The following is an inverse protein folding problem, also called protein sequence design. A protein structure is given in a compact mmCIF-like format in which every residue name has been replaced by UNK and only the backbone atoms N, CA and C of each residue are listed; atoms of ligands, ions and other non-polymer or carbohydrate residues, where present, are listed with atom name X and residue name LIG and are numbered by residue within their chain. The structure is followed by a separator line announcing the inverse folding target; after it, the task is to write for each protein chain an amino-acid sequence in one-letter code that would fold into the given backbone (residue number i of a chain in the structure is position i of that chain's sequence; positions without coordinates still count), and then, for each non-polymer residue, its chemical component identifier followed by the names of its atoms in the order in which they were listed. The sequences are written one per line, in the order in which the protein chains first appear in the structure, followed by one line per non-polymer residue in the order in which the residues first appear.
data_IF_761569939609
#
_entry.id   IF_761569939609
#
_cell.length_a   1.000
_cell.length_b   1.000
_cell.length_c   1.000
_cell.angle_alpha   90.00
_cell.angle_beta   90.00
_cell.angle_gamma   90.00
#
_symmetry.space_group_name_H-M   'P 1'
#
loop_
_entity.id
_entity.type
_entity.pdbx_description
1 polymer ?
#
# COMPACT_ATOMS: atom_id res chain seq x y z
N UNK A 1 9.42 10.71 -9.26
CA UNK A 1 8.93 10.02 -10.38
C UNK A 1 7.39 11.04 -10.60
N UNK A 2 6.50 10.97 -9.84
CA UNK A 2 5.49 12.20 -10.13
C UNK A 2 4.93 12.68 -8.90
N UNK A 3 4.81 14.20 -8.87
CA UNK A 3 4.32 14.95 -8.08
C UNK A 3 2.87 15.17 -8.44
N UNK A 4 1.76 14.96 -6.97
CA UNK A 4 0.49 15.05 -7.20
C UNK A 4 -0.17 13.89 -8.10
N UNK A 5 -1.15 13.85 -7.74
CA UNK A 5 -2.54 12.74 -8.29
C UNK A 5 -3.65 13.23 -8.92
N UNK A 6 -3.74 12.33 -9.87
CA UNK A 6 -5.18 12.94 -10.99
C UNK A 6 -6.47 12.19 -10.22
N UNK A 7 -6.19 11.74 -8.62
CA UNK A 7 -7.33 11.18 -8.04
C UNK A 7 -8.38 12.32 -6.81
N UNK A 8 -9.05 12.27 -6.72
CA UNK A 8 -9.89 12.94 -5.50
C UNK A 8 -10.06 12.47 -4.45
N UNK A 9 -9.49 11.44 -3.38
CA UNK A 9 -9.83 11.24 -2.36
C UNK A 9 -9.80 12.26 -1.14
N UNK A 10 -10.80 12.35 -0.92
CA UNK A 10 -11.25 13.46 0.30
C UNK A 10 -10.02 13.15 1.33
N UNK A 11 -9.69 12.03 1.58
CA UNK A 11 -8.35 11.97 2.78
C UNK A 11 -7.78 12.06 2.30
N UNK A 12 -6.86 12.71 1.12
CA UNK A 12 -5.60 13.11 0.36
C UNK A 12 -5.20 13.52 1.35
N UNK A 13 -3.77 13.01 1.65
CA UNK A 13 -2.64 14.04 2.27
C UNK A 13 -1.62 14.50 1.20
N UNK A 14 -1.72 13.91 -0.01
CA UNK A 14 -0.54 14.36 -1.21
C UNK A 14 -0.92 15.32 -1.57
N UNK A 15 -2.35 15.91 -1.73
CA UNK A 15 -2.65 16.94 -2.31
C UNK A 15 -2.69 18.43 -1.24
N UNK A 16 -2.00 18.16 0.06
CA UNK A 16 -1.66 19.54 0.95
C UNK A 16 0.05 19.30 0.74
N UNK A 17 1.07 18.47 -0.09
CA UNK A 17 2.16 18.84 0.03
C UNK A 17 2.56 19.30 -1.27
N UNK A 18 1.80 19.31 -2.38
CA UNK A 18 1.99 19.78 -3.80
C UNK A 18 1.52 20.37 -4.06
N UNK A 19 1.60 21.72 -5.21
CA UNK A 19 0.90 22.21 -6.09
C UNK A 19 -0.03 22.25 -6.57
N UNK A 20 -1.39 22.46 -7.01
CA UNK A 20 -2.31 22.31 -8.17
C UNK A 20 -1.90 21.76 -9.57
N UNK A 21 -0.73 22.04 -9.74
CA UNK A 21 0.56 20.68 -11.06
C UNK A 21 0.68 19.33 -10.63
N UNK A 22 0.20 19.18 -11.43
CA UNK A 22 1.16 17.38 -12.04
C UNK A 22 2.56 17.33 -12.53
N UNK A 23 3.39 17.54 -11.72
CA UNK A 23 5.08 17.27 -12.06
C UNK A 23 5.85 16.28 -12.10
N UNK A 24 6.01 15.76 -13.31
CA UNK A 24 6.75 14.60 -14.20
C UNK A 24 8.28 15.11 -13.80
N UNK A 25 9.41 13.81 -12.93
CA UNK A 25 10.64 14.27 -13.15
C UNK A 25 11.22 13.72 -14.38
N UNK A 26 11.46 14.68 -15.38
CA UNK A 26 12.43 14.30 -16.58
C UNK A 26 13.47 14.06 -16.25
N UNK A 27 14.15 13.86 -15.05
CA UNK A 27 15.60 13.25 -14.79
C UNK A 27 15.31 11.88 -14.27
N UNK A 28 14.06 11.57 -13.93
CA UNK A 28 13.98 10.16 -13.33
C UNK A 28 14.70 8.88 -13.59
N UNK A 29 15.36 8.71 -14.82
CA UNK A 29 16.44 7.31 -15.74
C UNK A 29 17.39 7.51 -14.98
N UNK A 30 18.21 8.73 -15.02
CA UNK A 30 19.55 9.33 -14.71
C UNK A 30 19.85 8.97 -13.26
N UNK A 31 18.50 9.83 -12.75
CA UNK A 31 18.70 9.42 -11.41
C UNK A 31 18.57 8.56 -10.41
N UNK A 32 17.95 7.21 -10.91
CA UNK A 32 17.74 5.70 -10.38
C UNK A 32 19.18 5.36 -11.27
N UNK A 33 19.68 5.91 -12.00
CA UNK A 33 20.89 5.10 -12.62
C UNK A 33 22.10 5.47 -11.85
N UNK A 34 21.89 7.06 -10.77
CA UNK A 34 22.91 7.06 -10.13
C UNK A 34 23.00 6.85 -9.07
N UNK A 35 21.87 5.82 -7.95
CA UNK A 35 21.29 5.26 -6.80
C UNK A 35 22.64 4.70 -6.74
N UNK A 36 23.38 4.61 -5.63
CA UNK A 36 24.37 3.34 -5.32
C UNK A 36 23.69 2.58 -3.87
N UNK A 37 23.64 0.94 -3.91
CA UNK A 37 22.65 0.51 -3.03
C UNK A 37 24.11 -0.66 -2.39
N UNK A 38 24.01 -1.03 -1.34
CA UNK A 38 24.28 -2.03 -0.77
C UNK A 38 24.29 -3.54 -1.37
N UNK A 39 24.92 -4.03 -1.81
CA UNK A 39 24.18 -5.08 -2.99
C UNK A 39 23.95 -6.58 -1.81
N UNK A 40 24.33 -6.38 -0.32
CA UNK A 40 24.69 -7.28 0.77
C UNK A 40 22.82 -6.86 1.83
N UNK A 41 22.37 -5.52 1.30
CA UNK A 41 21.05 -5.20 2.31
C UNK A 41 20.25 -5.48 1.04
N UNK A 42 18.99 -5.51 1.56
CA UNK A 42 17.81 -5.82 1.01
C UNK A 42 16.97 -4.37 1.35
N UNK A 43 15.85 -3.84 0.01
CA UNK A 43 15.56 -2.87 0.29
C UNK A 43 14.19 -2.71 0.12
N UNK A 44 13.26 -1.99 0.26
CA UNK A 44 11.51 -2.09 -0.12
C UNK A 44 11.51 -0.88 -0.50
N UNK A 45 11.23 -0.26 -1.54
CA UNK A 45 11.15 1.12 -2.38
C UNK A 45 9.59 0.94 -2.89
N UNK A 46 8.90 1.86 -2.16
CA UNK A 46 7.50 2.50 -2.83
C UNK A 46 7.24 3.36 -3.81
N UNK A 47 6.64 3.84 -5.11
CA UNK A 47 6.33 4.61 -5.58
C UNK A 47 4.82 5.80 -5.30
N UNK A 48 4.21 5.12 -4.54
CA UNK A 48 2.68 5.43 -4.24
C UNK A 48 3.03 6.73 -3.50
N UNK A 49 3.91 7.27 -3.04
CA UNK A 49 4.23 8.70 -1.60
C UNK A 49 3.73 9.88 -2.01
N UNK A 50 4.11 10.41 -3.55
CA UNK A 50 4.19 11.46 -4.11
C UNK A 50 3.07 11.40 -4.81
N UNK A 51 2.28 10.73 -5.71
CA UNK A 51 1.06 10.31 -6.85
C UNK A 51 1.00 8.76 -6.78
N UNK A 52 0.02 8.38 -7.70
CA UNK A 52 -0.57 7.24 -8.04
C UNK A 52 0.25 6.24 -8.53
N UNK A 53 0.92 4.93 -8.21
CA UNK A 53 1.65 4.53 -9.16
C UNK A 53 1.62 4.50 -10.82
N UNK A 54 0.33 4.05 -10.90
CA UNK A 54 -0.31 3.32 -11.98
C UNK A 54 -1.11 4.19 -13.19
N UNK A 55 -1.66 5.34 -12.24
CA UNK A 55 -2.59 6.37 -12.93
C UNK A 55 -2.02 6.95 -14.10
N UNK A 56 -0.89 7.12 -14.20
CA UNK A 56 -0.44 7.71 -15.67
C UNK A 56 0.24 6.62 -16.27
N UNK A 57 -0.08 5.36 -16.59
CA UNK A 57 0.67 4.42 -17.22
C UNK A 57 2.03 4.90 -17.35
N UNK A 58 3.02 4.42 -18.16
CA UNK A 58 4.10 4.09 -18.98
C UNK A 58 4.64 5.97 -19.43
N UNK A 59 3.83 6.83 -19.30
CA UNK A 59 4.08 8.39 -19.59
C UNK A 59 5.55 8.85 -19.56
N UNK A 60 6.22 9.24 -20.34
CA UNK A 60 7.37 9.57 -19.98
C UNK A 60 8.25 8.59 -19.43
N UNK A 61 8.15 7.51 -20.13
CA UNK A 61 9.22 6.31 -19.68
C UNK A 61 9.56 6.04 -17.71
N UNK A 62 8.12 6.20 -17.33
CA UNK A 62 8.18 6.08 -15.75
C UNK A 62 7.93 4.50 -15.54
N UNK A 63 7.31 3.94 -16.26
CA UNK A 63 7.35 2.39 -15.57
C UNK A 63 8.77 1.65 -16.30
N UNK A 64 9.18 2.30 -17.43
CA UNK A 64 10.35 1.86 -18.06
C UNK A 64 11.39 1.87 -17.22
N UNK A 65 11.44 2.80 -17.29
CA UNK A 65 12.84 3.49 -16.15
C UNK A 65 12.71 2.90 -14.51
N UNK A 66 11.50 2.74 -13.99
CA UNK A 66 11.24 1.90 -12.83
C UNK A 66 11.60 0.55 -13.24
N UNK A 67 11.23 -0.20 -14.12
CA UNK A 67 11.44 -1.69 -14.48
C UNK A 67 12.97 -2.21 -14.13
N UNK A 68 13.69 -0.64 -15.41
CA UNK A 68 14.94 -1.02 -15.51
C UNK A 68 15.91 -0.98 -14.06
N UNK A 69 15.67 -0.02 -13.22
CA UNK A 69 15.81 0.07 -11.70
C UNK A 69 15.68 -1.14 -10.91
N UNK A 70 14.54 -1.59 -11.22
CA UNK A 70 14.04 -3.03 -10.53
C UNK A 70 15.04 -4.23 -11.26
N UNK A 71 15.41 -4.30 -12.64
CA UNK A 71 16.23 -4.98 -13.04
C UNK A 71 17.63 -5.18 -12.75
N UNK A 72 18.12 -3.93 -12.36
CA UNK A 72 19.46 -3.74 -12.12
C UNK A 72 19.48 -4.24 -10.54
N UNK A 73 18.68 -4.08 -9.73
CA UNK A 73 18.98 -4.15 -8.45
C UNK A 73 18.28 -5.17 -7.59
N UNK A 74 18.33 -6.38 -8.21
CA UNK A 74 17.57 -8.07 -7.15
C UNK A 74 17.24 -7.87 -6.22
N UNK A 75 18.34 -7.16 -5.04
CA UNK A 75 17.93 -6.55 -3.84
C UNK A 75 17.44 -5.80 -3.56
N UNK A 76 16.39 -5.36 -4.45
CA UNK A 76 15.01 -4.03 -4.07
C UNK A 76 13.61 -4.58 -4.17
N UNK A 77 13.43 -4.69 -3.39
CA UNK A 77 11.82 -4.87 -3.71
C UNK A 77 10.92 -3.68 -3.87
N UNK A 78 10.69 -3.68 -5.47
CA UNK A 78 10.14 -2.26 -5.78
C UNK A 78 8.47 -2.51 -6.16
N UNK A 79 7.93 -1.85 -4.98
CA UNK A 79 6.25 -1.74 -4.97
C UNK A 79 5.35 -0.26 -5.95
N UNK A 80 4.35 -0.89 -6.73
CA UNK A 80 3.72 0.25 -7.56
C UNK A 80 2.63 -0.28 -6.97
N UNK A 81 2.04 0.86 -5.69
CA UNK A 81 0.85 1.40 -5.11
C UNK A 81 -0.11 2.06 -5.95
N UNK A 82 -1.26 1.58 -6.21
CA UNK A 82 -2.71 2.12 -7.12
C UNK A 82 -3.99 1.47 -6.38
N UNK A 83 -4.63 3.03 -6.84
CA UNK A 83 -6.21 3.08 -7.03
C UNK A 83 -6.89 2.99 -7.91
N UNK A 84 -5.60 2.79 -8.82
CA UNK A 84 -5.96 2.70 -10.15
C UNK A 84 -6.35 1.25 -10.86
N UNK A 85 -7.19 0.64 -12.01
CA UNK A 85 -7.08 -0.35 -13.03
C UNK A 85 -6.32 -0.61 -14.18
N UNK A 86 -4.99 0.69 -14.15
CA UNK A 86 -4.76 0.75 -15.71
C UNK A 86 -3.26 0.16 -15.59
N UNK A 87 -3.26 -1.48 -15.65
CA UNK A 87 -1.97 -2.16 -15.34
C UNK A 87 -1.33 -2.66 -16.79
N UNK A 88 -2.16 -2.29 -17.85
CA UNK A 88 -2.07 -2.72 -19.08
C UNK A 88 -0.05 -2.68 -19.53
N UNK A 89 0.45 -1.82 -18.45
CA UNK A 89 2.04 -2.44 -19.16
C UNK A 89 3.03 -3.50 -18.51
N UNK A 90 1.94 -3.71 -17.64
CA UNK A 90 2.81 -4.95 -16.70
C UNK A 90 2.09 -6.01 -17.38
N UNK A 91 0.57 -6.59 -18.50
CA UNK A 91 0.43 -7.16 -19.02
C UNK A 91 1.42 -7.68 -20.43
N UNK A 92 2.21 -6.30 -21.14
CA UNK A 92 2.18 -6.16 -22.42
C UNK A 92 3.86 -6.60 -22.42
N UNK A 93 4.88 -6.20 -21.43
CA UNK A 93 6.22 -6.06 -21.17
C UNK A 93 6.49 -7.13 -20.06
N UNK A 94 7.65 -7.58 -20.70
CA UNK A 94 8.69 -8.25 -19.47
C UNK A 94 8.44 -7.89 -17.84
N UNK A 95 8.10 -7.92 -16.90
CA UNK A 95 8.53 -7.52 -15.50
C UNK A 95 9.04 -8.01 -14.81
N UNK A 96 10.89 -7.07 -14.28
CA UNK A 96 11.42 -7.61 -13.19
C UNK A 96 10.68 -8.46 -12.08
N UNK A 97 11.42 -9.95 -11.60
CA UNK A 97 10.77 -10.70 -10.64
C UNK A 97 10.56 -10.14 -9.30
N UNK A 98 11.47 -8.95 -8.94
CA UNK A 98 11.72 -7.90 -7.70
C UNK A 98 10.43 -7.03 -7.35
N UNK A 99 9.58 -6.95 -8.39
CA UNK A 99 8.38 -6.47 -8.93
C UNK A 99 6.66 -6.98 -7.59
N UNK A 100 6.50 -6.05 -7.29
CA UNK A 100 5.18 -6.02 -6.21
C UNK A 100 3.71 -5.25 -7.13
N UNK A 101 2.73 -5.12 -7.63
CA UNK A 101 1.75 -4.42 -7.39
C UNK A 101 0.94 -4.58 -5.95
N UNK A 102 0.54 -3.56 -5.78
CA UNK A 102 -0.58 -3.57 -4.48
C UNK A 102 -1.78 -2.77 -4.79
N UNK A 103 -2.36 -2.74 -4.56
CA UNK A 103 -4.06 -1.73 -4.32
C UNK A 103 -3.97 -1.18 -2.87
N UNK A 104 -4.49 -0.44 -2.49
CA UNK A 104 -5.38 0.33 -1.52
C UNK A 104 -6.98 -0.28 -2.37
N UNK A 105 -7.54 -1.39 -1.29
CA UNK A 105 -8.29 -1.85 -1.40
C UNK A 105 -9.53 -0.71 0.03
N UNK A 106 -10.57 -1.00 -0.02
CA UNK A 106 -11.98 -0.39 1.00
C UNK A 106 -13.20 -0.70 0.48
N UNK A 107 -13.99 -0.51 1.20
CA UNK A 107 -15.34 -1.12 1.29
C UNK A 107 -15.95 -0.14 -0.18
N UNK A 108 -17.30 -0.48 -0.66
CA UNK A 108 -17.76 -0.19 -1.67
C UNK A 108 -18.06 1.55 -1.05
N UNK A 109 -18.72 1.68 -0.12
CA UNK A 109 -19.57 2.48 0.52
C UNK A 109 -18.40 3.99 0.43
N UNK A 110 -17.25 3.43 1.16
CA UNK A 110 -16.16 4.17 1.11
C UNK A 110 -15.27 4.97 -0.54
N UNK A 111 -15.14 3.95 -1.43
CA UNK A 111 -15.10 4.35 -2.47
C UNK A 111 -16.04 5.28 -2.85
N UNK A 112 -16.80 4.69 -3.03
CA UNK A 112 -17.79 5.72 -3.88
C UNK A 112 -18.43 7.29 -2.92
N UNK A 113 -18.46 7.13 -1.91
CA UNK A 113 -18.28 8.74 -1.37
C UNK A 113 -16.80 9.11 -1.10
N UNK A 114 -16.15 8.75 -0.96
CA UNK A 114 -14.57 9.19 -0.37
C UNK A 114 -13.08 9.31 -1.17
N UNK A 115 -13.52 8.42 -2.71
CA UNK A 115 -12.37 8.04 -3.34
C UNK A 115 -12.77 8.53 -4.94
N UNK A 116 -12.80 9.94 -5.11
CA UNK A 116 -13.57 10.28 -6.48
C UNK A 116 -12.23 10.02 -7.59
N UNK A 117 -12.89 10.07 -8.83
CA UNK A 117 -12.22 9.24 -9.86
C UNK A 117 -11.44 8.21 -9.83
N UNK A 118 -10.96 7.63 -8.98
CA UNK A 118 -10.62 6.02 -8.53
C UNK A 118 -11.00 5.19 -9.25
N UNK A 119 -10.42 3.74 -9.92
CA UNK A 119 -11.18 2.94 -9.94
C UNK A 119 -12.31 1.90 -9.11
N UNK A 120 -13.23 1.66 -9.39
CA UNK A 120 -14.53 0.83 -8.69
C UNK A 120 -13.51 -0.38 -7.64
N UNK A 121 -14.06 -1.07 -6.74
CA UNK A 121 -13.36 -2.05 -5.62
C UNK A 121 -13.40 -3.61 -6.91
N UNK A 122 -14.21 -3.52 -7.62
CA UNK A 122 -14.16 -4.80 -8.73
C UNK A 122 -13.16 -4.86 -9.92
N UNK A 123 -13.11 -3.31 -10.51
CA UNK A 123 -11.98 -2.89 -10.83
C UNK A 123 -10.54 -3.09 -10.54
N UNK A 124 -10.35 -2.81 -9.28
CA UNK A 124 -9.17 -2.82 -8.85
C UNK A 124 -8.98 -4.38 -8.37
N UNK A 125 -9.75 -4.91 -8.10
CA UNK A 125 -9.79 -6.41 -8.24
C UNK A 125 -9.38 -7.38 -9.46
N UNK A 126 -10.20 -6.46 -10.45
CA UNK A 126 -10.10 -7.71 -11.94
C UNK A 126 -8.55 -7.46 -12.53
N UNK A 127 -8.03 -6.01 -12.32
CA UNK A 127 -7.00 -5.65 -12.52
C UNK A 127 -5.95 -6.32 -11.44
N UNK A 128 -5.66 -6.22 -10.34
CA UNK A 128 -5.06 -6.96 -9.93
C UNK A 128 -5.06 -8.68 -9.79
N UNK A 129 -6.19 -9.37 -10.06
CA UNK A 129 -5.97 -10.43 -10.46
C UNK A 129 -5.42 -10.71 -12.45
N UNK A 130 -5.35 -10.49 -12.91
CA UNK A 130 -4.54 -9.95 -14.71
C UNK A 130 -3.30 -9.72 -14.31
N UNK A 131 -2.94 -8.90 -13.21
CA UNK A 131 -1.62 -9.19 -12.74
C UNK A 131 -1.13 -10.33 -11.89
N UNK A 132 -1.68 -10.83 -11.29
CA UNK A 132 -1.38 -11.87 -10.57
C UNK A 132 -1.55 -13.03 -11.41
N UNK A 133 -2.27 -13.21 -12.33
CA UNK A 133 -2.19 -14.20 -13.17
C UNK A 133 -0.91 -14.27 -14.30
N UNK A 134 -0.19 -13.34 -14.88
CA UNK A 134 1.11 -12.93 -15.80
C UNK A 134 2.32 -13.06 -14.43
N UNK A 135 1.63 -14.04 -13.39
CA UNK A 135 2.94 -13.88 -12.48
C UNK A 135 3.70 -13.13 -11.54
N UNK A 136 2.75 -11.95 -11.19
CA UNK A 136 3.59 -10.74 -10.86
C UNK A 136 2.66 -10.77 -9.47
N UNK A 137 3.44 -10.33 -8.34
CA UNK A 137 2.72 -10.99 -6.70
C UNK A 137 2.08 -9.30 -6.60
N UNK A 138 1.05 -9.59 -6.20
CA UNK A 138 0.33 -8.89 -5.78
C UNK A 138 0.65 -8.26 -4.02
N UNK A 139 0.03 -7.09 -3.95
CA UNK A 139 -0.29 -6.73 -2.15
C UNK A 139 -1.75 -6.05 -2.13
N UNK A 140 -2.21 -5.76 -0.85
CA UNK A 140 -3.55 -5.52 -0.35
C UNK A 140 -3.08 -4.26 0.80
N UNK A 141 -3.50 -3.05 0.50
CA UNK A 141 -3.51 -1.70 1.59
C UNK A 141 -4.85 -1.76 1.78
N UNK A 142 -5.62 -1.52 3.20
CA UNK A 142 -6.68 -1.01 3.90
C UNK A 142 -6.08 -0.23 4.57
N UNK A 143 -5.90 0.76 3.99
CA UNK A 143 -5.38 2.37 4.18
C UNK A 143 -5.92 3.58 3.58
N UNK A 144 -6.53 4.50 4.26
CA UNK A 144 -7.08 3.97 5.41
C UNK A 144 -8.63 2.94 5.08
N UNK A 145 -8.65 1.88 6.22
CA UNK A 145 -9.90 1.94 7.22
C UNK A 145 -10.58 2.98 7.72
N UNK A 146 -11.87 2.69 7.82
CA UNK A 146 -12.81 3.94 7.96
C UNK A 146 -13.74 3.20 8.81
N UNK A 147 -14.22 4.05 9.79
CA UNK A 147 -14.64 3.69 10.83
C UNK A 147 -16.47 4.32 10.39
N UNK A 148 -17.50 3.42 9.85
CA UNK A 148 -19.27 3.80 9.95
C UNK A 148 -19.98 2.99 9.72
N UNK A 149 -20.91 3.26 9.96
CA UNK A 149 -22.10 2.44 10.09
C UNK A 149 -22.30 1.31 9.40
N UNK A 150 -22.35 0.31 9.90
CA UNK A 150 -22.11 -1.23 9.01
C UNK A 150 -20.62 -1.41 8.38
N UNK A 151 -19.30 -0.66 9.01
CA UNK A 151 -18.29 -1.39 8.90
C UNK A 151 -17.69 -2.62 8.83
N UNK A 152 -18.39 -3.34 9.71
CA UNK A 152 -17.95 -4.49 10.24
C UNK A 152 -17.78 -5.68 9.23
N UNK A 153 -19.56 -5.54 8.72
CA UNK A 153 -20.07 -6.56 7.74
C UNK A 153 -19.25 -6.17 6.74
N UNK A 154 -19.21 -4.70 6.25
CA UNK A 154 -18.35 -4.78 4.61
C UNK A 154 -16.89 -4.83 4.78
N UNK A 155 -16.19 -4.65 5.43
CA UNK A 155 -14.38 -4.96 5.90
C UNK A 155 -14.47 -6.56 5.48
N UNK A 156 -15.35 -7.69 6.26
CA UNK A 156 -15.61 -8.73 6.50
C UNK A 156 -15.55 -9.31 5.29
N UNK A 157 -17.19 -8.69 4.64
CA UNK A 157 -17.02 -9.27 2.84
C UNK A 157 -15.70 -9.08 2.25
N UNK A 158 -15.16 -7.92 2.13
CA UNK A 158 -14.47 -7.28 1.31
C UNK A 158 -13.16 -8.60 1.73
N UNK A 159 -13.07 -8.58 2.67
CA UNK A 159 -11.64 -9.48 3.49
C UNK A 159 -12.11 -11.47 2.69
N UNK A 160 -12.99 -11.54 2.73
CA UNK A 160 -13.59 -12.76 1.55
C UNK A 160 -13.34 -12.77 0.33
N UNK A 161 -14.18 -11.75 0.00
CA UNK A 161 -13.97 -11.25 -1.46
C UNK A 161 -12.08 -11.39 -1.98
N UNK A 162 -11.18 -10.56 -1.57
CA UNK A 162 -10.21 -11.20 -1.63
C UNK A 162 -9.40 -12.40 -1.44
N UNK A 163 -9.88 -13.36 -0.14
CA UNK A 163 -9.88 -14.83 -0.51
C UNK A 163 -10.03 -15.48 -1.52
N UNK A 164 -11.43 -15.26 -2.01
CA UNK A 164 -12.16 -15.71 -3.04
C UNK A 164 -11.38 -15.87 -4.33
N UNK A 165 -10.77 -14.55 -4.36
CA UNK A 165 -10.41 -14.21 -5.74
C UNK A 165 -8.50 -14.57 -6.32
N UNK A 166 -8.07 -14.95 -5.09
CA UNK A 166 -6.69 -14.83 -5.17
C UNK A 166 -6.01 -16.43 -3.90
N UNK A 167 -5.09 -16.68 -4.10
CA UNK A 167 -4.27 -17.70 -3.32
C UNK A 167 -3.38 -17.05 -2.35
N UNK A 168 -3.01 -17.48 -1.11
CA UNK A 168 -1.84 -16.69 0.00
C UNK A 168 -0.49 -16.67 -1.13
N UNK A 169 -0.37 -17.53 -1.90
CA UNK A 169 1.24 -17.78 -2.60
C UNK A 169 1.12 -16.55 -3.96
N UNK A 170 0.26 -16.10 -4.12
CA UNK A 170 0.32 -14.93 -4.98
C UNK A 170 -0.07 -13.42 -4.34
N UNK A 171 -0.27 -13.55 -2.86
CA UNK A 171 -0.37 -12.17 -2.11
C UNK A 171 0.89 -12.01 -1.43
N UNK A 172 1.96 -10.76 -1.56
CA UNK A 172 3.32 -10.70 -0.85
C UNK A 172 2.69 -10.67 0.90
N UNK A 173 1.91 -9.12 0.82
CA UNK A 173 1.47 -9.22 1.89
C UNK A 173 0.16 -7.90 2.30
N UNK A 174 0.05 -7.94 3.15
CA UNK A 174 -1.46 -7.31 3.61
C UNK A 174 -1.21 -6.24 4.92
N UNK A 175 -1.44 -5.00 4.24
CA UNK A 175 -1.61 -3.75 5.56
C UNK A 175 -2.62 -3.21 5.84
N UNK A 176 -3.00 -2.93 7.36
CA UNK A 176 -3.79 -2.08 7.61
C UNK A 176 -3.23 -0.45 8.25
N UNK A 177 -4.76 0.54 8.27
CA UNK A 177 -4.19 1.43 8.52
C UNK A 177 -5.20 2.24 8.97
N UNK A 178 -5.30 3.01 9.55
CA UNK A 178 -6.67 4.39 10.18
C UNK A 178 -6.11 5.40 9.66
N UNK A 179 -7.87 6.06 9.38
CA UNK A 179 -8.07 7.33 9.20
C UNK A 179 -6.64 8.42 9.81
N UNK A 180 -5.88 9.31 9.24
CA UNK A 180 -4.53 10.32 9.83
C UNK A 180 -4.53 11.40 8.90
N UNK A 181 -5.20 12.59 9.85
CA UNK A 181 -5.41 13.72 8.88
C UNK A 181 -4.13 14.33 9.30
N UNK A 182 -3.55 15.59 8.56
CA UNK A 182 -2.71 16.30 9.47
C UNK A 182 -3.61 17.72 9.19
N UNK A 183 -3.44 18.89 9.85
CA UNK A 183 -4.30 20.32 9.88
C UNK A 183 -4.34 20.75 8.47
N UNK A 184 -3.47 20.73 7.52
CA UNK A 184 -3.43 21.29 6.06
C UNK A 184 -4.44 20.29 5.36
N UNK A 185 -5.02 19.14 5.37
CA UNK A 185 -5.62 18.18 5.11
C UNK A 185 -7.06 18.24 5.53
N UNK A 186 -7.52 18.86 6.68
CA UNK A 186 -8.82 18.91 7.81
C UNK A 186 -8.65 20.20 6.70
N UNK A 187 -8.03 20.91 6.99
CA UNK A 187 -8.49 22.81 6.08
C UNK A 187 -8.85 22.22 4.41
N UNK A 188 -8.06 21.63 3.99
CA UNK A 188 -8.53 21.98 2.50
C UNK A 188 -9.67 21.09 2.51
N UNK A 189 -10.29 20.10 3.27
CA UNK A 189 -11.40 19.20 3.14
C UNK A 189 -12.39 20.40 3.45
N UNK A 190 -12.44 20.92 4.76
CA UNK A 190 -13.63 22.24 4.44
C UNK A 190 -13.57 23.15 3.80
N UNK A 191 -12.37 23.52 3.26
CA UNK A 191 -12.63 24.36 1.99
C UNK A 191 -12.84 24.03 0.65
N UNK A 192 -12.40 23.04 0.29
CA UNK A 192 -13.16 22.40 -0.64
C UNK A 192 -14.49 22.25 -1.54
N UNK A 193 -15.80 22.60 -0.56
CA UNK A 193 -17.00 22.52 -0.40
C UNK A 193 -17.35 20.76 -0.91
N UNK A 194 -16.27 20.25 -1.69
CA UNK A 194 -16.75 18.83 -1.56
C UNK A 194 -17.86 17.90 -0.49
N UNK A 195 -18.83 17.28 -1.17
CA UNK A 195 -19.90 16.39 -0.26
C UNK A 195 -18.46 15.34 0.50
N UNK A 196 -18.24 15.04 1.86
CA UNK A 196 -17.53 14.16 2.21
C UNK A 196 -18.16 14.21 3.75
N UNK A 197 -18.27 13.07 4.13
CA UNK A 197 -18.51 12.62 5.36
C UNK A 197 -17.41 12.51 6.71
N UNK A 198 -16.04 12.52 5.70
CA UNK A 198 -14.44 11.98 6.49
C UNK A 198 -14.39 12.61 8.19
N UNK A 199 -14.47 14.07 8.28
CA UNK A 199 -14.75 14.67 9.55
C UNK A 199 -15.79 14.18 10.13
N UNK A 200 -16.60 13.84 9.81
CA UNK A 200 -17.46 13.70 10.99
C UNK A 200 -17.07 12.48 12.11
N UNK A 201 -16.53 11.86 12.27
CA UNK A 201 -15.78 10.72 12.62
C UNK A 201 -15.63 11.46 14.18
N UNK A 202 -15.00 11.10 15.04
CA UNK A 202 -14.32 11.36 16.70
C UNK A 202 -12.82 11.58 16.21
N UNK A 203 -12.15 12.09 16.60
CA UNK A 203 -10.74 11.99 16.15
C UNK A 203 -9.97 12.85 17.53
N UNK A 204 -9.34 12.15 17.83
CA UNK A 204 -8.09 12.35 18.63
C UNK A 204 -6.66 12.90 18.42
N UNK A 205 -6.15 13.72 19.25
CA UNK A 205 -4.65 13.84 18.90
C UNK A 205 -3.42 12.41 18.69
N UNK A 206 -2.80 12.17 17.42
CA UNK A 206 -1.73 11.88 17.91
C UNK A 206 -0.45 12.12 18.44
N UNK A 207 0.83 11.68 18.71
CA UNK A 207 1.83 12.60 19.55
C UNK A 207 2.26 13.57 19.12
N UNK A 208 2.01 13.29 17.44
CA UNK A 208 2.53 14.16 16.35
C UNK A 208 1.70 15.41 16.06
N UNK A 209 0.65 15.30 16.92
CA UNK A 209 -0.54 16.04 16.58
C UNK A 209 -1.31 16.15 15.25
N UNK A 210 -0.99 15.02 14.53
CA UNK A 210 -2.42 14.40 13.40
C UNK A 210 -3.19 14.25 14.72
N UNK A 211 -4.50 14.42 13.80
CA UNK A 211 -5.98 13.71 14.00
C UNK A 211 -6.28 12.16 13.47
N UNK A 212 -6.52 11.34 14.43
CA UNK A 212 -7.12 9.88 14.35
C UNK A 212 -7.45 9.32 14.74
N UNK A 213 -8.17 8.09 14.84
CA UNK A 213 -9.12 7.49 15.79
C UNK A 213 -8.71 6.97 17.12
N UNK A 214 -9.71 6.96 18.06
CA UNK A 214 -9.13 6.72 19.15
C UNK A 214 -8.61 5.15 19.34
N UNK A 215 -8.11 4.81 20.28
CA UNK A 215 -7.36 3.73 20.13
C UNK A 215 -8.21 2.27 20.19
N UNK A 216 -9.20 2.53 20.57
CA UNK A 216 -9.76 1.25 20.76
C UNK A 216 -10.56 0.94 19.85
N UNK A 217 -11.14 1.83 19.17
CA UNK A 217 -11.96 1.95 17.47
C UNK A 217 -10.47 1.14 16.31
N UNK A 218 -9.47 1.95 16.59
CA UNK A 218 -8.11 1.24 15.94
C UNK A 218 -7.99 -0.28 15.97
N UNK A 219 -7.98 -0.34 17.25
CA UNK A 219 -7.96 -1.88 17.65
C UNK A 219 -8.84 -2.70 17.62
N UNK A 220 -10.51 -2.67 17.63
CA UNK A 220 -11.15 -2.69 16.83
C UNK A 220 -11.57 -3.31 15.37
N UNK A 221 -11.67 -2.46 14.97
CA UNK A 221 -11.47 -2.70 13.39
C UNK A 221 -9.94 -3.36 12.71
N UNK A 222 -8.73 -3.05 13.24
CA UNK A 222 -8.15 -4.19 12.92
C UNK A 222 -8.07 -4.89 13.32
N UNK A 223 -7.90 -5.46 14.43
CA UNK A 223 -8.66 -7.22 14.88
C UNK A 223 -9.95 -7.79 14.58
N UNK A 224 -10.73 -6.65 13.85
CA UNK A 224 -11.80 -7.66 13.13
C UNK A 224 -10.99 -7.87 11.57
N UNK A 225 -10.44 -6.94 10.78
CA UNK A 225 -10.01 -7.14 9.74
C UNK A 225 -9.00 -8.40 9.88
N UNK A 226 -8.27 -8.26 10.61
CA UNK A 226 -7.04 -9.41 10.58
C UNK A 226 -7.69 -11.13 10.86
N UNK A 227 -8.57 -10.83 11.62
CA UNK A 227 -9.69 -12.25 12.44
C UNK A 227 -10.54 -12.37 10.77
N UNK A 228 -10.59 -11.80 10.06
CA UNK A 228 -11.55 -12.04 8.60
C UNK A 228 -10.61 -12.83 7.87
N UNK A 229 -9.18 -12.70 7.58
CA UNK A 229 -8.14 -13.24 7.16
C UNK A 229 -7.38 -14.18 7.63
N UNK A 230 -8.16 -15.21 8.96
CA UNK A 230 -8.10 -16.49 9.79
C UNK A 230 -7.37 -17.59 8.77
N UNK A 231 -7.91 -18.10 7.74
CA UNK A 231 -7.08 -18.88 6.72
C UNK A 231 -6.03 -18.27 6.21
N UNK A 232 -5.67 -17.20 6.52
CA UNK A 232 -4.31 -16.77 5.93
C UNK A 232 -3.41 -16.07 6.48
N UNK A 233 -3.32 -16.57 8.04
CA UNK A 233 -2.30 -15.91 8.75
C UNK A 233 -1.70 -17.14 9.46
N UNK A 234 -0.11 -16.30 9.48
CA UNK A 234 1.04 -17.49 9.09
C UNK A 234 1.28 -17.77 7.47
N UNK A 235 0.60 -17.52 6.60
CA UNK A 235 0.83 -17.84 4.70
C UNK A 235 1.13 -16.53 4.03
N UNK A 236 0.78 -15.51 4.79
CA UNK A 236 0.82 -13.73 4.11
C UNK A 236 1.23 -13.05 5.16
N UNK A 237 1.95 -12.45 5.21
CA UNK A 237 2.76 -11.27 6.42
C UNK A 237 1.79 -9.98 6.24
N UNK A 238 1.31 -9.74 7.41
CA UNK A 238 0.39 -8.55 7.98
C UNK A 238 1.25 -7.70 9.00
N UNK A 239 0.70 -6.41 8.40
CA UNK A 239 1.14 -5.25 9.30
C UNK A 239 0.32 -4.05 9.54
N UNK A 240 0.92 -3.18 10.38
CA UNK A 240 -0.02 -1.87 10.97
C UNK A 240 0.51 -0.96 10.14
N UNK A 241 0.23 0.11 9.35
CA UNK A 241 1.32 1.11 8.82
C UNK A 241 0.66 2.17 10.14
N UNK A 242 1.77 2.87 10.53
CA UNK A 242 2.31 3.67 11.35
C UNK A 242 1.84 3.88 12.68
N UNK A 243 1.08 2.75 13.25
CA UNK A 243 0.64 2.91 14.69
C UNK A 243 1.30 2.38 15.54
N UNK A 244 1.55 2.66 16.53
CA UNK A 244 1.81 2.49 18.27
C UNK A 244 1.73 0.99 18.37
N UNK A 245 2.96 0.57 19.45
CA UNK A 245 3.08 -0.94 19.99
C UNK A 245 2.25 -1.46 20.46
N UNK A 246 1.35 -0.82 21.59
CA UNK A 246 0.26 -1.49 22.08
C UNK A 246 -1.06 -1.68 21.02
N UNK A 247 -1.03 -0.93 20.08
CA UNK A 247 -1.88 -1.57 18.90
C UNK A 247 -1.94 -2.57 18.38
N UNK A 248 -0.65 -2.66 17.74
CA UNK A 248 0.01 -3.82 17.23
C UNK A 248 -0.06 -5.33 17.83
N UNK A 249 0.05 -5.04 19.19
CA UNK A 249 0.04 -5.95 20.49
C UNK A 249 -1.45 -6.56 20.50
N UNK A 250 -2.61 -5.50 20.67
CA UNK A 250 -4.06 -5.63 20.87
C UNK A 250 -4.63 -6.35 19.34
N UNK A 251 -4.19 -6.01 18.45
CA UNK A 251 -4.82 -6.68 16.90
C UNK A 251 -4.36 -7.76 16.76
N UNK A 252 -2.81 -7.82 16.40
CA UNK A 252 -2.44 -8.66 15.64
C UNK A 252 -1.62 -9.92 16.59
N UNK A 253 -1.42 -9.56 17.58
CA UNK A 253 -1.43 -10.19 18.90
C UNK A 253 0.17 -10.50 18.96
N UNK A 254 1.11 -9.52 18.38
CA UNK A 254 2.42 -8.93 17.92
C UNK A 254 3.19 -8.26 17.97
N UNK A 255 4.43 -7.41 18.61
CA UNK A 255 4.50 -6.52 17.79
C UNK A 255 6.64 -6.61 17.80
N UNK A 256 7.06 -5.85 16.99
CA UNK A 256 8.42 -5.47 16.58
C UNK A 256 8.83 -4.30 17.57
N UNK A 257 10.41 -4.55 18.41
CA UNK A 257 11.00 -4.01 19.34
C UNK A 257 11.66 -2.20 18.47
N UNK A 258 11.78 -2.48 17.69
CA UNK A 258 11.88 -1.28 16.33
C UNK A 258 11.57 -1.74 14.97
N UNK A 259 11.58 -0.23 14.17
CA UNK A 259 11.37 -0.22 12.60
C UNK A 259 12.29 -1.45 11.76
N UNK A 260 13.61 -1.20 12.21
CA UNK A 260 14.41 -2.15 11.62
C UNK A 260 14.20 -3.73 11.82
N UNK A 261 13.86 -4.26 13.10
CA UNK A 261 13.32 -5.78 13.23
C UNK A 261 12.11 -5.92 12.11
N UNK A 262 11.12 -5.15 12.60
CA UNK A 262 9.92 -4.38 11.47
C UNK A 262 10.44 -5.21 9.73
N UNK A 263 11.27 -3.88 9.47
CA UNK A 263 11.74 -4.00 7.97
C UNK A 263 12.69 -5.18 7.63
N UNK A 264 13.37 -5.72 9.06
CA UNK A 264 13.76 -7.14 8.24
C UNK A 264 13.05 -8.55 7.94
N UNK A 265 12.14 -8.53 9.23
CA UNK A 265 11.16 -9.56 9.02
C UNK A 265 10.38 -9.42 7.91
N UNK A 266 9.47 -8.38 7.47
CA UNK A 266 8.84 -7.91 6.22
C UNK A 266 9.70 -8.21 5.18
N UNK A 267 10.96 -8.04 4.97
CA UNK A 267 12.06 -8.49 3.19
C UNK A 267 12.12 -9.91 3.84
N UNK A 268 12.52 -10.80 4.77
CA UNK A 268 12.51 -11.74 5.17
C UNK A 268 11.65 -12.56 4.45
N UNK A 269 10.53 -12.55 5.01
CA UNK A 269 8.92 -13.26 4.29
C UNK A 269 8.26 -12.48 2.98
N UNK A 270 8.47 -11.81 2.64
CA UNK A 270 8.04 -11.31 1.12
C UNK A 270 9.49 -11.85 0.41
N UNK A 271 10.92 -12.12 0.47
CA UNK A 271 11.56 -12.48 -0.28
C UNK A 271 11.19 -14.06 -0.27
N UNK A 272 11.22 -14.90 0.25
CA UNK A 272 10.37 -16.33 0.48
C UNK A 272 9.13 -16.60 -1.27
N UNK A 273 8.88 -15.46 -1.33
CA UNK A 273 7.64 -15.26 -2.36
C UNK A 273 8.09 -14.19 -3.75
N UNK A 274 9.22 -14.15 -3.40
CA UNK A 274 9.88 -13.24 -4.47
C UNK A 274 11.27 -13.35 -4.59
N UNK A 275 11.82 -13.94 -5.99
CA UNK A 275 13.29 -13.97 -5.92
C UNK A 275 14.16 -12.89 -5.26
N UNK A 276 13.95 -11.94 -4.30
CA UNK A 276 14.52 -11.00 -3.79
C UNK A 276 16.52 -11.94 -3.58
N UNK A 277 17.34 -11.24 -4.05
CA UNK A 277 18.51 -11.40 -4.18
C UNK A 277 19.92 -10.50 -3.52
N UNK A 278 20.53 -11.30 -2.39
CA UNK A 278 21.39 -10.64 -1.42
C UNK A 278 22.77 -11.02 -1.98
N UNK A 279 23.84 -10.60 -2.29
CA UNK A 279 24.79 -11.24 -2.55
C UNK A 279 25.52 -12.78 -1.47
N UNK A 280 25.11 -12.32 -0.05
CA UNK A 280 25.18 -13.37 0.42
C UNK A 280 23.61 -14.02 0.92
N UNK A 281 23.52 -15.53 0.28
CA UNK A 281 23.40 -16.61 0.75
C UNK A 281 23.27 -16.91 2.24
N UNK A 282 22.61 -16.61 3.37
CA UNK A 282 22.90 -17.28 4.50
C UNK A 282 23.22 -18.58 4.79
N UNK A 283 24.44 -19.00 4.85
CA UNK A 283 24.50 -20.55 5.38
C UNK A 283 23.74 -21.09 6.39
N UNK A 284 22.63 -22.11 5.76
CA UNK A 284 21.86 -22.67 6.71
C UNK A 284 22.41 -23.29 7.61
N UNK A 285 22.29 -22.95 9.08
CA UNK A 285 23.00 -23.58 10.09
C UNK A 285 22.78 -25.18 10.28
N UNK A 286 23.37 -25.78 10.23
CA UNK A 286 23.17 -27.48 9.78
C UNK A 286 22.37 -27.66 11.15
N UNK A 287 21.31 -28.59 11.31
CA UNK A 287 20.09 -29.16 12.29
C UNK A 287 21.20 -29.92 13.43
#
# INVERSE_FOLDING_TARGET
AVENCAFGCSYCTIQTFYSDRFAFDAGLAEKLHSIRLEPDRLYHFGTGQSSDSLVWGNRYGILDALCAFAAQHPNVLLEFKTKSNNVRYFLEHAVPPNIVCSWSLNTPTIIQNEERFTARLEERLDAARAVADVGIKVAFHFHPMVYYAGWRSAYAELAALVMERFVPEEVAFISFGSVTLIKPAIKQIRESGQPTKILQMEMVPDPHGKLTYPDEVKVEMFRHMYGAFSPWLGRVFFYLCMEKADIWLQSLGYVYKSNEEFERDFLTRVAEKLPLRSSRRPALAPV
#
